data_IF_975569571261
#
_entry.id   IF_975569571261
#
_cell.length_a   1.000
_cell.length_b   1.000
_cell.length_c   1.000
_cell.angle_alpha   90.00
_cell.angle_beta   90.00
_cell.angle_gamma   90.00
#
_symmetry.space_group_name_H-M   'P 1'
#
loop_
_entity.id
_entity.type
_entity.pdbx_description
1 polymer ?
#
# COMPACT_ATOMS: atom_id res chain seq x y z
N UNK A 1 -46.43 33.31 4.20
CA UNK A 1 -45.92 34.40 5.32
C UNK A 1 -44.11 33.93 5.12
N UNK A 2 -43.41 34.78 5.12
CA UNK A 2 -42.00 34.93 4.83
C UNK A 2 -41.30 33.99 5.80
N UNK A 3 -40.54 33.46 5.60
CA UNK A 3 -39.25 32.53 6.17
C UNK A 3 -37.96 32.24 5.74
N UNK A 4 -37.36 32.97 5.75
CA UNK A 4 -36.28 32.96 5.21
C UNK A 4 -34.90 32.58 6.09
N UNK A 5 -34.41 31.49 5.68
CA UNK A 5 -33.23 30.89 6.90
C UNK A 5 -32.26 30.71 5.52
N UNK A 6 -31.12 31.17 5.61
CA UNK A 6 -30.06 31.29 4.66
C UNK A 6 -29.20 29.90 6.40
N UNK A 7 -29.05 28.72 5.55
CA UNK A 7 -28.09 27.82 6.09
C UNK A 7 -26.33 28.04 5.42
N UNK A 8 -25.81 29.25 5.78
CA UNK A 8 -24.64 28.46 5.93
C UNK A 8 -23.63 27.13 5.62
N UNK A 9 -23.38 25.98 5.05
CA UNK A 9 -22.97 25.17 5.25
C UNK A 9 -21.70 25.30 4.71
N UNK A 10 -20.21 25.65 4.98
CA UNK A 10 -19.07 25.27 5.37
C UNK A 10 -18.78 24.17 5.85
N UNK A 11 -18.35 22.89 5.04
CA UNK A 11 -17.26 21.68 5.72
C UNK A 11 -18.62 20.65 5.82
N UNK A 12 -19.43 19.99 4.50
CA UNK A 12 -19.74 18.76 4.55
C UNK A 12 -19.91 18.04 2.84
N UNK A 13 -18.93 18.06 2.33
CA UNK A 13 -19.43 18.12 0.75
C UNK A 13 -18.70 16.27 0.37
N UNK A 14 -18.21 15.99 1.86
CA UNK A 14 -18.09 14.48 1.17
C UNK A 14 -19.10 13.28 1.27
N UNK A 15 -20.49 13.72 2.06
CA UNK A 15 -21.48 12.28 1.92
C UNK A 15 -22.86 12.84 0.65
N UNK A 16 -22.66 13.82 -0.43
CA UNK A 16 -23.41 14.59 -1.09
C UNK A 16 -24.17 13.51 -2.39
N UNK A 17 -22.58 12.81 -2.82
CA UNK A 17 -22.63 11.91 -4.19
C UNK A 17 -23.68 11.02 -4.03
N UNK A 18 -24.26 10.21 -3.03
CA UNK A 18 -25.17 9.62 -3.02
C UNK A 18 -26.34 9.56 -3.80
N UNK A 19 -27.09 10.67 -2.96
CA UNK A 19 -28.52 11.11 -2.84
C UNK A 19 -28.59 12.17 -3.82
N UNK A 20 -27.72 13.24 -4.55
CA UNK A 20 -27.83 13.73 -6.18
C UNK A 20 -28.88 13.12 -7.18
N UNK A 21 -29.01 12.25 -7.50
CA UNK A 21 -30.12 11.58 -8.44
C UNK A 21 -31.11 12.34 -8.13
N UNK A 22 -31.93 11.94 -6.85
CA UNK A 22 -33.32 11.84 -6.71
C UNK A 22 -32.81 13.51 -6.13
N UNK A 23 -32.05 14.48 -5.90
CA UNK A 23 -32.51 16.09 -5.93
C UNK A 23 -32.45 16.98 -6.81
N UNK A 24 -31.35 16.24 -8.16
CA UNK A 24 -31.41 17.08 -9.23
C UNK A 24 -32.77 16.66 -9.77
N UNK A 25 -33.76 15.80 -9.99
CA UNK A 25 -34.79 15.74 -10.47
C UNK A 25 -35.95 16.69 -9.92
N UNK A 26 -35.85 17.26 -8.56
CA UNK A 26 -36.21 18.15 -8.34
C UNK A 26 -36.49 19.91 -8.45
N UNK A 27 -35.28 20.39 -9.11
CA UNK A 27 -34.63 21.22 -8.72
C UNK A 27 -34.70 22.30 -9.92
N UNK A 28 -34.94 21.62 -11.23
CA UNK A 28 -34.98 21.80 -12.41
C UNK A 28 -32.90 22.09 -13.62
N UNK A 29 -33.50 22.57 -14.38
CA UNK A 29 -31.96 22.90 -15.09
C UNK A 29 -30.69 23.73 -14.33
N UNK A 30 -32.03 24.83 -14.36
CA UNK A 30 -31.14 25.98 -13.89
C UNK A 30 -30.20 25.95 -13.08
N UNK A 31 -30.04 24.70 -11.68
CA UNK A 31 -29.90 24.88 -10.11
C UNK A 31 -28.36 23.79 -10.59
N UNK A 32 -28.43 23.13 -11.50
CA UNK A 32 -26.96 22.07 -11.41
C UNK A 32 -26.11 22.97 -12.51
N UNK A 33 -25.97 24.08 -13.10
CA UNK A 33 -25.07 24.57 -13.98
C UNK A 33 -24.40 26.10 -12.89
N UNK A 34 -25.31 26.26 -11.88
CA UNK A 34 -24.76 27.16 -10.68
C UNK A 34 -24.02 26.33 -9.94
N UNK A 35 -24.57 25.18 -9.12
CA UNK A 35 -23.71 24.29 -8.27
C UNK A 35 -22.23 24.07 -8.90
N UNK A 36 -21.82 23.48 -10.47
CA UNK A 36 -20.88 22.67 -11.11
C UNK A 36 -19.76 24.07 -10.48
N UNK A 37 -19.77 25.32 -11.25
CA UNK A 37 -18.59 26.20 -10.53
C UNK A 37 -17.86 26.06 -9.54
N UNK A 38 -18.91 25.36 -8.57
CA UNK A 38 -18.28 25.25 -6.88
C UNK A 38 -17.87 24.25 -7.00
N UNK A 39 -17.60 23.00 -7.43
CA UNK A 39 -17.25 21.75 -7.23
C UNK A 39 -15.69 21.50 -7.78
N UNK A 40 -15.06 21.13 -7.27
CA UNK A 40 -13.07 20.59 -7.40
C UNK A 40 -13.38 19.57 -8.41
N UNK A 41 -12.43 19.61 -9.23
CA UNK A 41 -12.34 18.36 -10.12
C UNK A 41 -12.59 17.02 -9.78
N UNK A 42 -12.40 16.68 -8.55
CA UNK A 42 -12.80 15.17 -8.60
C UNK A 42 -14.45 15.17 -8.16
N UNK A 43 -14.91 16.02 -7.65
CA UNK A 43 -16.20 16.05 -7.58
C UNK A 43 -17.01 16.21 -9.06
N UNK A 44 -16.40 17.04 -9.88
CA UNK A 44 -16.78 17.00 -11.31
C UNK A 44 -16.80 15.81 -11.81
N UNK A 45 -15.60 15.07 -11.65
CA UNK A 45 -15.68 13.09 -12.75
C UNK A 45 -16.80 12.88 -11.98
N UNK A 46 -16.90 12.61 -10.51
CA UNK A 46 -17.72 12.01 -10.14
C UNK A 46 -19.24 11.93 -10.09
N UNK A 47 -19.52 13.44 -10.78
CA UNK A 47 -20.88 14.30 -11.60
C UNK A 47 -20.89 13.44 -12.35
N UNK A 48 -19.98 13.90 -13.40
CA UNK A 48 -20.22 12.92 -14.93
C UNK A 48 -20.75 11.37 -14.86
N UNK A 49 -19.60 10.89 -13.85
CA UNK A 49 -19.88 9.37 -13.97
C UNK A 49 -20.77 8.87 -13.46
N UNK A 50 -21.59 9.74 -12.35
CA UNK A 50 -22.93 9.62 -12.28
C UNK A 50 -24.04 9.68 -13.09
N UNK A 51 -23.90 11.03 -14.06
CA UNK A 51 -24.91 11.00 -14.86
C UNK A 51 -25.20 10.18 -16.49
N UNK A 52 -23.44 9.79 -16.47
CA UNK A 52 -23.52 8.28 -17.42
C UNK A 52 -24.25 7.12 -17.27
N UNK A 53 -24.81 7.02 -15.85
CA UNK A 53 -25.46 5.77 -15.23
C UNK A 53 -27.04 6.71 -15.43
N UNK A 54 -27.56 7.48 -15.54
CA UNK A 54 -28.96 7.74 -15.03
C UNK A 54 -29.11 7.63 -17.04
N UNK A 55 -28.08 7.93 -18.15
CA UNK A 55 -28.76 8.15 -19.35
C UNK A 55 -29.69 6.64 -19.87
N UNK A 56 -30.55 6.01 -18.77
CA UNK A 56 -31.07 4.83 -19.16
C UNK A 56 -32.82 4.96 -19.19
N UNK A 57 -32.77 6.26 -19.21
CA UNK A 57 -34.14 6.77 -19.20
C UNK A 57 -34.78 7.90 -20.40
N UNK A 58 -35.24 7.29 -21.71
CA UNK A 58 -35.19 8.21 -22.54
C UNK A 58 -35.89 9.58 -22.57
N UNK A 59 -36.36 9.82 -21.15
CA UNK A 59 -37.32 11.39 -21.27
C UNK A 59 -36.46 12.10 -20.61
N UNK A 60 -35.51 11.79 -19.96
CA UNK A 60 -34.81 12.30 -19.32
C UNK A 60 -33.31 12.79 -19.78
N UNK A 61 -32.89 11.80 -20.93
CA UNK A 61 -31.86 12.36 -21.91
C UNK A 61 -31.50 13.57 -22.43
N UNK A 62 -32.10 14.21 -23.02
CA UNK A 62 -31.89 15.88 -23.32
C UNK A 62 -31.14 16.72 -22.17
N UNK A 63 -31.88 16.36 -21.26
CA UNK A 63 -31.29 17.19 -19.79
C UNK A 63 -30.08 16.59 -19.57
N UNK A 64 -29.86 15.70 -19.23
CA UNK A 64 -28.68 14.89 -18.98
C UNK A 64 -27.39 15.17 -19.39
N UNK A 65 -27.49 15.48 -20.57
CA UNK A 65 -26.63 15.87 -22.04
C UNK A 65 -26.42 16.99 -21.78
N UNK A 66 -26.98 17.83 -21.42
CA UNK A 66 -26.54 19.59 -21.23
C UNK A 66 -26.30 19.91 -20.10
N UNK A 67 -26.49 18.77 -18.95
CA UNK A 67 -25.63 19.10 -17.47
C UNK A 67 -24.40 18.26 -17.60
N UNK A 68 -24.09 17.02 -18.72
CA UNK A 68 -22.63 16.49 -18.55
C UNK A 68 -21.85 17.71 -19.47
N UNK A 69 -22.48 18.54 -19.93
CA UNK A 69 -21.38 19.13 -21.20
C UNK A 69 -20.70 19.95 -20.63
N UNK A 70 -21.81 20.52 -19.68
CA UNK A 70 -21.49 21.54 -18.92
C UNK A 70 -20.67 21.00 -17.88
N UNK A 71 -20.54 20.35 -17.31
CA UNK A 71 -19.71 19.49 -15.94
C UNK A 71 -18.31 19.48 -16.82
N UNK A 72 -18.46 18.75 -17.71
CA UNK A 72 -16.92 18.63 -19.03
C UNK A 72 -16.60 19.90 -18.69
N UNK A 73 -17.15 21.13 -19.81
CA UNK A 73 -16.55 22.33 -19.61
C UNK A 73 -15.91 23.14 -18.46
N UNK A 74 -16.21 22.86 -17.42
CA UNK A 74 -15.86 23.45 -16.15
C UNK A 74 -14.60 22.29 -15.68
N UNK A 75 -14.94 21.35 -15.71
CA UNK A 75 -13.86 20.48 -15.64
C UNK A 75 -12.64 20.87 -16.41
N UNK A 76 -12.62 21.06 -17.95
CA UNK A 76 -11.68 21.77 -18.54
C UNK A 76 -11.14 22.86 -18.35
N UNK A 77 -11.63 23.84 -18.21
CA UNK A 77 -11.34 25.13 -17.48
C UNK A 77 -10.54 25.05 -16.31
N UNK A 78 -10.99 24.36 -15.12
CA UNK A 78 -10.50 24.54 -13.88
C UNK A 78 -9.25 23.22 -14.83
N UNK A 79 -8.70 22.28 -14.99
CA UNK A 79 -7.78 21.91 -15.44
C UNK A 79 -6.23 23.00 -15.99
N UNK A 80 -7.39 23.30 -16.88
CA UNK A 80 -6.43 24.30 -17.98
C UNK A 80 -5.74 25.37 -16.78
N UNK A 81 -6.46 26.34 -15.81
CA UNK A 81 -6.12 27.08 -15.01
C UNK A 81 -5.12 26.31 -13.80
N UNK A 82 -4.79 24.97 -13.15
CA UNK A 82 -4.52 24.37 -12.92
C UNK A 82 -2.87 24.16 -13.43
N UNK A 83 -3.14 23.99 -14.46
CA UNK A 83 -1.26 23.60 -15.85
C UNK A 83 -0.93 25.22 -15.81
N UNK A 84 -1.77 25.84 -16.19
CA UNK A 84 -1.24 27.20 -15.72
C UNK A 84 -0.57 27.95 -14.40
N UNK A 85 -0.93 27.36 -13.33
CA UNK A 85 -0.97 27.67 -12.15
C UNK A 85 0.93 26.93 -11.74
N UNK A 86 0.82 25.70 -12.57
CA UNK A 86 1.81 24.30 -12.42
C UNK A 86 3.27 25.51 -13.20
N UNK A 87 2.75 25.40 -14.15
CA UNK A 87 4.16 26.01 -15.11
C UNK A 87 4.75 27.27 -14.81
N UNK A 88 3.50 28.13 -13.93
CA UNK A 88 4.49 29.44 -13.72
C UNK A 88 4.80 29.16 -11.79
N UNK A 89 4.40 28.23 -11.81
CA UNK A 89 5.67 27.26 -9.99
C UNK A 89 6.83 26.86 -10.71
N UNK A 90 6.60 26.32 -11.48
CA UNK A 90 7.75 25.61 -12.42
C UNK A 90 8.85 26.60 -12.70
N UNK A 91 8.22 27.45 -13.14
CA UNK A 91 9.28 28.70 -13.64
C UNK A 91 9.92 29.35 -12.19
N UNK A 92 9.02 29.39 -11.09
CA UNK A 92 9.54 30.47 -9.70
C UNK A 92 10.41 29.54 -9.50
N UNK A 93 9.91 28.01 -9.54
CA UNK A 93 11.23 27.34 -8.74
C UNK A 93 13.00 27.58 -9.77
N UNK A 94 12.70 27.75 -10.82
CA UNK A 94 13.63 27.40 -11.84
C UNK A 94 14.36 28.48 -11.65
N UNK A 95 14.35 29.80 -11.20
CA UNK A 95 14.43 31.13 -10.73
C UNK A 95 15.03 30.81 -9.74
N UNK A 96 14.09 30.26 -8.16
CA UNK A 96 14.99 30.82 -7.05
C UNK A 96 15.87 29.42 -7.28
N UNK A 97 15.94 28.26 -7.96
CA UNK A 97 17.11 27.43 -8.00
C UNK A 97 18.64 28.19 -8.47
N UNK A 98 18.75 28.92 -9.67
CA UNK A 98 19.47 29.79 -10.08
C UNK A 98 20.05 30.81 -9.07
N UNK A 99 19.47 31.03 -8.59
CA UNK A 99 19.72 32.30 -7.52
C UNK A 99 19.92 31.98 -5.85
N UNK A 100 19.70 30.65 -5.55
CA UNK A 100 20.49 29.82 -4.78
C UNK A 100 22.23 29.39 -5.26
N UNK A 101 21.96 28.95 -6.35
CA UNK A 101 23.39 28.64 -7.30
C UNK A 101 24.46 29.98 -7.42
N UNK A 102 24.34 31.19 -7.64
CA UNK A 102 24.49 32.29 -7.46
C UNK A 102 25.03 32.68 -5.96
N UNK A 103 23.97 32.24 -4.93
CA UNK A 103 24.42 32.96 -3.54
C UNK A 103 25.52 31.35 -2.87
N UNK A 104 25.42 30.84 -3.83
CA UNK A 104 26.49 29.38 -3.21
C UNK A 104 27.55 29.69 -3.69
N UNK A 105 27.63 30.04 -5.28
CA UNK A 105 28.91 30.61 -5.69
C UNK A 105 30.07 31.63 -4.85
N UNK A 106 28.63 32.78 -4.87
CA UNK A 106 29.44 33.84 -3.43
C UNK A 106 29.81 33.31 -2.16
N UNK A 107 29.02 32.34 -1.73
CA UNK A 107 29.93 31.92 -0.51
C UNK A 107 31.01 31.03 -0.75
N UNK A 108 31.07 29.59 -1.36
CA UNK A 108 32.09 29.24 -1.75
C UNK A 108 33.36 30.14 -1.81
N UNK A 109 33.21 31.63 -2.87
CA UNK A 109 33.82 32.48 -2.87
C UNK A 109 34.54 33.58 -1.72
N UNK A 110 33.58 33.49 -1.04
CA UNK A 110 34.03 33.98 0.49
C UNK A 110 34.66 33.13 1.58
N UNK A 111 34.71 31.91 1.39
CA UNK A 111 35.08 30.58 2.14
C UNK A 111 36.80 30.31 1.76
N UNK A 112 36.85 30.25 0.06
CA UNK A 112 37.76 30.26 -0.28
C UNK A 112 39.29 31.89 0.08
N UNK A 113 38.53 33.05 0.18
CA UNK A 113 38.98 34.31 0.68
C UNK A 113 39.32 34.06 2.42
N UNK A 114 38.46 33.26 3.15
CA UNK A 114 38.71 33.37 4.69
C UNK A 114 39.70 32.28 4.74
N UNK A 115 39.49 30.84 3.71
CA UNK A 115 41.31 30.37 3.88
C UNK A 115 42.34 31.06 3.58
N UNK A 116 42.37 31.60 2.59
CA UNK A 116 43.26 32.19 2.19
C UNK A 116 43.99 33.89 3.38
N UNK A 117 43.18 34.09 3.98
CA UNK A 117 43.44 35.09 5.39
C UNK A 117 44.25 34.18 6.51
N UNK A 118 43.47 33.23 6.48
CA UNK A 118 44.08 31.66 7.71
C UNK A 118 45.39 31.50 7.55
N UNK A 119 45.80 31.27 6.38
CA UNK A 119 47.01 31.00 5.95
C UNK A 119 48.12 31.87 6.20
N UNK A 120 47.90 32.93 5.79
CA UNK A 120 48.82 34.34 5.59
C UNK A 120 48.41 35.41 6.34
N UNK A 121 48.35 35.39 7.39
CA UNK A 121 47.97 36.73 8.26
C UNK A 121 49.03 38.02 8.27
N UNK A 122 50.11 37.87 7.50
CA UNK A 122 50.88 38.88 6.34
C UNK A 122 50.48 38.68 5.17
N UNK A 123 50.38 40.34 4.46
CA UNK A 123 49.97 40.09 3.26
C UNK A 123 50.95 40.29 1.87
N UNK A 124 52.00 39.13 2.22
CA UNK A 124 53.39 38.90 1.22
C UNK A 124 53.38 37.70 0.48
N UNK A 125 53.31 37.67 -0.89
CA UNK A 125 53.90 36.58 -1.27
C UNK A 125 53.17 35.74 -1.95
N UNK A 126 51.74 35.65 -2.81
CA UNK A 126 51.42 35.02 -3.83
C UNK A 126 52.02 34.63 -5.14
N UNK A 127 53.40 33.53 -4.86
CA UNK A 127 54.03 33.31 -6.14
C UNK A 127 55.03 32.13 -5.22
N UNK A 128 54.76 30.94 -6.20
CA UNK A 128 55.99 29.57 -6.50
C UNK A 128 54.97 28.84 -4.91
N UNK A 129 54.66 27.98 -5.73
CA UNK A 129 55.47 26.38 -5.33
C UNK A 129 54.50 25.54 -6.23
N UNK A 130 54.64 24.80 -7.34
CA UNK A 130 54.29 24.07 -7.85
C UNK A 130 55.07 22.77 -7.79
N UNK A 131 55.25 21.44 -7.65
CA UNK A 131 55.89 20.11 -7.70
C UNK A 131 55.64 19.89 -6.35
N UNK A 132 55.45 18.45 -5.81
CA UNK A 132 55.99 17.10 -5.55
C UNK A 132 54.91 15.91 -5.68
N UNK A 133 54.61 15.21 -6.57
CA UNK A 133 54.36 14.09 -6.62
C UNK A 133 54.38 13.01 -5.76
N UNK A 134 53.53 13.01 -5.00
CA UNK A 134 53.85 11.01 -3.87
C UNK A 134 52.49 10.93 -3.65
N UNK A 135 52.30 9.70 -4.10
CA UNK A 135 50.71 9.02 -4.36
C UNK A 135 50.02 8.86 -3.90
N UNK A 136 48.95 9.64 -4.10
CA UNK A 136 47.46 9.34 -3.41
C UNK A 136 46.85 8.12 -3.76
N UNK A 137 46.13 7.60 -2.79
CA UNK A 137 44.79 6.42 -3.22
C UNK A 137 43.66 7.06 -3.88
N UNK A 138 43.48 6.11 -5.20
CA UNK A 138 42.90 6.63 -5.98
C UNK A 138 41.56 7.50 -5.76
N UNK A 139 41.93 8.02 -6.39
CA UNK A 139 41.09 10.02 -6.27
C UNK A 139 39.71 9.97 -6.88
N UNK A 140 39.28 8.51 -7.73
CA UNK A 140 37.63 8.51 -8.08
C UNK A 140 37.52 6.62 -8.19
N UNK A 141 36.26 6.38 -7.64
CA UNK A 141 35.11 5.46 -7.14
C UNK A 141 34.49 5.24 -8.63
N UNK A 142 34.41 4.41 -9.70
CA UNK A 142 33.21 4.40 -10.36
C UNK A 142 32.51 3.36 -9.89
N UNK A 143 31.06 3.88 -10.38
CA UNK A 143 29.81 2.99 -10.50
C UNK A 143 29.89 1.84 -11.53
N UNK A 144 29.49 1.17 -11.15
CA UNK A 144 29.01 -0.26 -12.01
C UNK A 144 28.72 -0.05 -13.57
N UNK A 145 28.61 1.00 -14.26
CA UNK A 145 28.57 1.53 -15.04
C UNK A 145 29.56 2.20 -15.89
N UNK A 146 30.69 2.60 -15.01
CA UNK A 146 32.05 3.21 -15.25
C UNK A 146 32.23 4.59 -14.92
N UNK A 147 30.83 5.22 -14.45
CA UNK A 147 30.90 6.87 -14.37
C UNK A 147 31.58 6.61 -13.06
N UNK A 148 32.17 7.95 -13.18
CA UNK A 148 33.02 8.69 -11.96
C UNK A 148 31.96 9.01 -10.94
N UNK A 149 32.37 8.57 -9.67
CA UNK A 149 31.62 9.19 -8.60
C UNK A 149 32.64 10.16 -7.76
N UNK A 150 32.09 11.61 -7.65
CA UNK A 150 32.49 12.42 -7.29
C UNK A 150 32.70 12.19 -5.64
N UNK A 151 34.34 13.29 -5.41
CA UNK A 151 34.62 13.01 -3.92
C UNK A 151 33.78 14.31 -3.32
N UNK A 152 33.01 13.91 -2.08
CA UNK A 152 32.49 15.14 -1.23
C UNK A 152 33.60 15.32 0.03
N UNK A 153 34.57 16.19 0.69
CA UNK A 153 35.21 16.27 1.87
C UNK A 153 34.14 17.28 2.39
N UNK A 154 33.63 18.02 1.88
CA UNK A 154 32.74 18.70 2.71
C UNK A 154 31.85 18.32 3.68
N UNK A 155 31.40 18.42 4.54
CA UNK A 155 30.21 18.25 5.90
C UNK A 155 28.90 18.02 4.82
N UNK A 156 28.45 16.76 5.14
CA UNK A 156 27.17 16.26 4.40
C UNK A 156 26.16 16.19 5.66
N UNK A 157 24.87 16.96 5.35
CA UNK A 157 23.83 17.25 6.54
C UNK A 157 22.92 16.53 5.90
N UNK A 158 22.48 15.27 6.87
CA UNK A 158 21.36 14.40 6.64
C UNK A 158 19.43 14.54 6.31
N UNK A 159 19.38 15.87 6.92
CA UNK A 159 17.95 16.58 7.04
C UNK A 159 17.78 16.73 5.74
N UNK A 160 18.59 17.64 5.05
CA UNK A 160 18.88 18.55 3.89
C UNK A 160 19.08 17.84 2.92
N UNK A 161 20.28 16.93 2.94
CA UNK A 161 20.80 16.22 1.26
C UNK A 161 20.41 14.93 1.73
N UNK A 162 20.23 13.98 2.92
CA UNK A 162 20.56 12.40 2.66
C UNK A 162 18.87 12.13 2.23
N UNK A 163 18.12 12.81 3.34
CA UNK A 163 16.66 12.30 3.96
C UNK A 163 15.97 12.35 2.43
N UNK A 164 16.38 13.64 1.77
CA UNK A 164 15.07 13.60 0.57
C UNK A 164 15.77 12.57 -0.68
N UNK A 165 16.84 12.39 -0.72
CA UNK A 165 17.25 11.50 -1.91
C UNK A 165 16.41 10.03 -1.21
N UNK A 166 16.49 9.66 0.39
CA UNK A 166 15.71 8.07 0.32
C UNK A 166 14.16 8.60 0.46
N UNK A 167 13.81 9.42 0.82
CA UNK A 167 12.30 9.78 0.38
C UNK A 167 11.67 9.54 -0.70
N UNK A 168 13.08 10.08 -1.88
CA UNK A 168 12.47 9.90 -3.36
C UNK A 168 12.99 8.62 -3.80
N UNK A 169 14.25 7.83 -3.79
CA UNK A 169 14.72 6.88 -4.00
C UNK A 169 14.16 5.66 -3.22
N UNK A 170 13.90 5.33 -2.38
CA UNK A 170 14.28 4.33 -1.19
C UNK A 170 13.06 4.07 -0.36
N UNK A 171 12.39 5.13 -0.01
CA UNK A 171 11.10 4.71 1.04
C UNK A 171 9.53 4.25 0.15
N UNK A 172 9.38 3.83 -1.13
CA UNK A 172 8.84 3.23 -1.47
C UNK A 172 8.78 1.66 -1.55
N UNK A 173 10.22 1.26 -1.16
CA UNK A 173 10.39 0.02 -0.78
C UNK A 173 10.58 -0.51 0.44
N UNK A 174 11.52 0.53 1.26
CA UNK A 174 12.11 0.62 2.16
C UNK A 174 11.42 1.29 2.94
N UNK A 175 10.03 1.41 3.23
CA UNK A 175 9.87 2.36 4.02
C UNK A 175 8.76 1.19 4.78
N UNK A 176 7.56 2.52 5.92
CA UNK A 176 6.59 2.10 6.25
C UNK A 176 5.61 0.98 6.03
N UNK A 177 5.15 1.02 5.02
CA UNK A 177 4.64 0.11 3.50
C UNK A 177 4.70 -1.04 3.48
N UNK A 178 6.35 -0.89 2.76
CA UNK A 178 6.88 -1.56 2.27
C UNK A 178 8.52 -1.59 2.79
N UNK A 179 8.76 -2.69 3.51
CA UNK A 179 10.20 -3.16 3.61
C UNK A 179 10.37 -4.82 2.98
N UNK A 180 10.86 -4.39 1.60
CA UNK A 180 11.68 -5.02 1.03
C UNK A 180 13.47 -5.62 0.91
N UNK A 181 13.79 -7.06 1.68
CA UNK A 181 14.54 -7.48 2.14
C UNK A 181 14.76 -7.43 3.69
N UNK A 182 13.69 -7.29 4.10
CA UNK A 182 13.16 -6.83 5.36
C UNK A 182 14.03 -5.24 6.27
N UNK A 183 14.28 -4.65 5.02
CA UNK A 183 15.16 -3.22 5.29
C UNK A 183 14.11 -1.79 5.12
N UNK A 184 14.42 -1.42 6.34
CA UNK A 184 13.31 -0.34 6.73
C UNK A 184 14.51 1.40 6.92
N UNK A 185 14.56 2.02 6.43
CA UNK A 185 15.33 3.38 5.62
C UNK A 185 14.89 4.41 6.51
N UNK A 186 13.57 4.51 6.23
CA UNK A 186 13.40 5.02 6.82
C UNK A 186 13.13 5.40 8.66
N UNK A 187 13.25 4.54 9.27
CA UNK A 187 13.76 4.05 10.53
C UNK A 187 15.00 4.22 11.14
N UNK A 188 15.84 4.81 11.66
CA UNK A 188 17.40 4.98 12.29
C UNK A 188 17.41 4.44 13.04
N UNK A 189 16.70 3.88 14.19
CA UNK A 189 16.91 3.14 15.09
C UNK A 189 16.52 1.27 14.81
N UNK A 190 16.02 1.03 13.52
CA UNK A 190 15.84 -0.08 12.39
C UNK A 190 17.10 -0.44 11.81
N UNK A 191 17.99 1.09 10.95
CA UNK A 191 18.80 0.75 10.01
C UNK A 191 20.78 0.50 10.67
N UNK A 192 20.52 1.03 11.78
CA UNK A 192 22.19 1.60 12.55
C UNK A 192 22.00 0.40 13.42
N UNK A 193 20.79 -0.50 14.14
CA UNK A 193 20.97 -1.28 14.88
C UNK A 193 21.39 -2.30 14.56
N UNK A 194 22.25 -3.19 15.35
CA UNK A 194 23.20 -4.60 15.18
C UNK A 194 21.96 -5.83 15.28
N UNK A 195 22.20 -6.50 14.12
CA UNK A 195 21.07 -7.67 13.85
C UNK A 195 21.20 -8.14 12.59
N UNK A 196 19.75 -7.91 11.88
CA UNK A 196 19.47 -8.85 10.02
C UNK A 196 20.11 -7.28 9.31
N UNK A 197 20.23 -6.32 9.62
CA UNK A 197 20.33 -5.07 9.41
C UNK A 197 21.94 -4.71 9.37
N UNK A 198 23.01 -5.21 10.14
CA UNK A 198 24.19 -5.31 10.01
C UNK A 198 24.86 -5.06 9.25
N UNK A 199 25.72 -3.45 9.03
CA UNK A 199 26.44 -3.79 7.26
C UNK A 199 25.63 -3.44 6.18
N UNK A 200 24.68 -2.90 6.40
CA UNK A 200 23.62 -1.58 5.53
C UNK A 200 24.44 -0.72 5.33
N UNK A 201 24.65 -0.20 6.69
CA UNK A 201 25.45 1.28 7.27
C UNK A 201 26.40 0.61 7.69
N UNK A 202 27.57 1.26 7.12
CA UNK A 202 28.86 0.85 8.44
C UNK A 202 29.67 2.77 8.38
N UNK A 203 29.05 3.01 9.46
CA UNK A 203 29.86 4.69 9.59
C UNK A 203 31.09 4.62 9.69
N UNK A 204 31.70 5.78 8.60
CA UNK A 204 33.11 5.75 8.88
C UNK A 204 33.57 4.76 7.42
N UNK A 205 32.91 3.80 6.93
CA UNK A 205 33.12 3.00 5.39
C UNK A 205 32.10 2.71 4.51
N UNK A 206 32.20 4.09 3.63
CA UNK A 206 30.55 4.37 2.78
C UNK A 206 31.20 3.12 1.72
N UNK A 207 32.24 2.65 1.25
CA UNK A 207 33.01 2.18 0.38
C UNK A 207 32.53 0.46 0.62
N UNK A 208 32.42 0.46 2.11
CA UNK A 208 32.26 -1.45 2.78
C UNK A 208 30.77 -1.27 3.25
N UNK A 209 29.61 -0.48 2.59
CA UNK A 209 28.06 -0.47 3.25
C UNK A 209 27.88 -0.58 2.13
N UNK A 210 26.78 -2.22 2.51
CA UNK A 210 26.00 -2.69 1.68
C UNK A 210 24.79 -1.85 0.54
N UNK A 211 24.88 -0.58 1.20
CA UNK A 211 23.89 0.30 0.55
C UNK A 211 24.18 1.07 -0.49
N UNK A 212 25.29 1.28 -0.44
CA UNK A 212 26.25 1.97 -1.43
C UNK A 212 26.74 1.31 -2.60
N UNK A 213 27.07 -0.24 -2.38
CA UNK A 213 27.40 -0.58 -2.87
C UNK A 213 26.37 -1.06 -3.78
N UNK A 214 24.97 -1.15 -3.94
CA UNK A 214 24.05 -1.87 -4.18
C UNK A 214 23.13 -0.55 -4.76
N UNK A 215 23.79 0.91 -4.54
CA UNK A 215 23.28 1.39 -5.42
C UNK A 215 24.09 2.24 -6.70
N UNK A 216 25.44 1.65 -6.09
CA UNK A 216 26.65 2.35 -7.54
C UNK A 216 26.53 0.77 -8.08
N UNK A 217 25.94 -0.50 -7.74
CA UNK A 217 26.18 -1.81 -8.98
C UNK A 217 27.08 -2.00 -8.58
N UNK A 218 27.88 -2.34 -7.68
CA UNK A 218 29.10 -2.67 -7.78
C UNK A 218 28.86 -4.08 -7.24
N UNK A 219 30.16 -5.17 -7.30
CA UNK A 219 30.28 -6.49 -7.12
C UNK A 219 29.09 -7.23 -8.41
N UNK A 220 28.27 -7.06 -9.14
CA UNK A 220 27.31 -7.84 -9.73
C UNK A 220 26.41 -7.57 -8.93
N UNK A 221 26.28 -7.05 -8.07
CA UNK A 221 24.99 -7.12 -7.12
C UNK A 221 23.96 -5.90 -8.31
N UNK A 222 22.27 -6.71 -8.68
CA UNK A 222 21.52 -5.80 -9.01
C UNK A 222 21.57 -4.08 -8.11
N UNK A 223 21.65 -3.12 -8.96
CA UNK A 223 21.82 -1.75 -8.87
C UNK A 223 20.24 -1.21 -8.58
N UNK A 224 20.51 -0.61 -7.23
CA UNK A 224 19.01 -0.22 -6.49
C UNK A 224 19.06 1.35 -6.99
N UNK A 225 17.88 1.95 -7.03
CA UNK A 225 16.50 1.24 -7.00
C UNK A 225 15.95 0.11 -8.62
N UNK A 226 15.82 -0.96 -8.35
CA UNK A 226 16.02 -2.04 -9.20
C UNK A 226 14.70 -1.50 -10.69
N UNK A 227 14.20 -0.70 -10.14
CA UNK A 227 12.42 -0.69 -10.70
C UNK A 227 12.70 1.33 -10.84
N UNK A 228 12.06 2.44 -11.74
CA UNK A 228 12.46 3.57 -11.53
C UNK A 228 13.60 4.20 -11.60
N UNK A 229 13.85 5.39 -11.48
CA UNK A 229 15.14 6.06 -11.90
C UNK A 229 15.93 5.74 -11.25
N UNK A 230 17.69 5.87 -10.96
CA UNK A 230 18.34 5.48 -10.26
C UNK A 230 19.28 6.86 -10.10
N UNK A 231 19.81 6.68 -9.08
CA UNK A 231 20.60 7.82 -8.19
C UNK A 231 21.88 8.56 -9.38
N UNK A 232 22.06 9.43 -9.44
CA UNK A 232 22.78 10.29 -10.37
C UNK A 232 24.30 9.72 -9.32
N UNK A 233 25.43 10.05 -9.72
CA UNK A 233 26.53 9.96 -9.47
C UNK A 233 26.68 10.85 -7.88
N UNK A 234 26.40 12.03 -8.14
CA UNK A 234 26.27 13.34 -6.78
C UNK A 234 25.46 12.85 -5.89
N UNK A 235 24.09 12.29 -5.99
CA UNK A 235 23.52 11.15 -4.79
C UNK A 235 24.31 10.33 -4.54
N UNK A 236 24.72 9.84 -5.09
CA UNK A 236 25.55 8.46 -4.95
C UNK A 236 26.80 9.22 -3.82
N UNK A 237 27.44 10.55 -4.27
CA UNK A 237 28.74 10.59 -3.77
C UNK A 237 28.05 11.43 -2.34
N UNK A 238 27.09 12.23 -2.49
CA UNK A 238 26.36 12.29 -1.19
C UNK A 238 26.09 11.64 0.09
N UNK A 239 25.65 10.02 -0.28
CA UNK A 239 25.75 8.72 0.66
C UNK A 239 26.79 8.22 1.24
N UNK A 240 27.81 8.46 0.06
CA UNK A 240 28.86 8.06 0.55
C UNK A 240 29.90 8.48 0.92
N UNK A 241 29.90 10.07 1.49
CA UNK A 241 30.26 10.64 2.25
C UNK A 241 30.12 10.97 3.25
N UNK A 242 28.52 11.00 3.64
CA UNK A 242 27.79 11.23 4.68
C UNK A 242 28.08 9.64 5.64
N UNK A 243 27.96 8.15 4.86
CA UNK A 243 28.24 7.31 5.34
C UNK A 243 29.89 7.12 6.20
N UNK A 244 31.10 7.90 5.21
CA UNK A 244 32.26 8.09 5.48
C UNK A 244 32.36 8.78 6.78
N UNK A 245 31.77 10.22 6.61
CA UNK A 245 31.70 11.09 8.04
C UNK A 245 30.64 10.42 9.10
N UNK A 246 30.59 9.49 9.35
CA UNK A 246 30.22 8.60 10.49
C UNK A 246 28.50 8.16 10.36
N UNK A 247 27.82 8.57 9.30
CA UNK A 247 26.44 8.33 9.41
C UNK A 247 25.65 8.75 10.21
N UNK A 248 26.47 10.37 10.70
CA UNK A 248 25.07 11.11 11.36
C UNK A 248 23.94 11.36 11.12
N UNK A 249 22.54 10.99 11.75
CA UNK A 249 21.33 11.10 11.31
C UNK A 249 21.11 11.46 13.01
N UNK A 250 20.29 12.62 12.95
CA UNK A 250 19.66 13.00 13.87
C UNK A 250 18.42 12.04 14.65
N UNK A 251 18.14 12.74 15.79
CA UNK A 251 17.12 11.51 16.50
C UNK A 251 16.21 12.44 16.30
N UNK A 252 15.12 12.17 16.36
CA UNK A 252 13.66 12.29 16.11
C UNK A 252 12.96 12.74 14.26
N UNK A 253 14.35 12.44 13.38
CA UNK A 253 14.12 12.28 12.22
C UNK A 253 13.58 11.08 11.45
N UNK A 254 12.76 10.97 10.83
CA UNK A 254 12.47 9.60 10.41
C UNK A 254 11.48 8.89 10.80
N UNK A 255 10.67 7.65 10.83
CA UNK A 255 10.09 6.89 11.98
C UNK A 255 10.31 6.59 13.16
N UNK A 256 10.14 6.36 14.05
CA UNK A 256 9.94 5.96 15.47
C UNK A 256 10.01 4.54 15.60
N UNK A 257 9.52 3.70 14.51
CA UNK A 257 10.14 2.07 14.40
C UNK A 257 10.73 1.73 15.13
N UNK A 258 11.58 1.04 15.99
CA UNK A 258 12.51 0.22 16.90
C UNK A 258 12.75 -1.25 16.01
N UNK A 259 11.51 -1.63 15.26
CA UNK A 259 11.80 -2.89 14.41
C UNK A 259 11.18 -2.93 13.29
N UNK A 260 11.50 -4.20 12.55
CA UNK A 260 10.81 -4.35 10.61
C UNK A 260 9.32 -4.77 11.97
N UNK A 261 8.33 -4.97 11.05
CA UNK A 261 7.05 -5.69 12.23
C UNK A 261 7.11 -7.14 11.40
N UNK A 262 7.00 -7.87 12.15
CA UNK A 262 7.17 -9.18 11.87
C UNK A 262 5.78 -9.64 10.84
N UNK A 263 5.92 -10.24 9.35
CA UNK A 263 4.60 -10.76 8.93
C UNK A 263 3.51 -11.66 9.85
N UNK A 264 2.71 -11.78 9.75
CA UNK A 264 1.44 -12.03 10.45
C UNK A 264 1.35 -13.70 10.62
N UNK A 265 2.10 -14.13 9.80
CA UNK A 265 2.01 -15.58 9.90
C UNK A 265 3.05 -15.56 10.82
N UNK A 266 3.94 -14.99 10.92
CA UNK A 266 5.29 -16.04 12.28
C UNK A 266 4.89 -14.71 13.29
N UNK A 267 3.76 -14.18 13.62
CA UNK A 267 3.31 -13.96 15.24
C UNK A 267 2.41 -14.77 15.55
N UNK A 268 2.84 -15.91 16.75
CA UNK A 268 1.63 -17.12 17.16
C UNK A 268 0.60 -16.02 17.62
N UNK A 269 -0.69 -17.01 17.31
CA UNK A 269 -1.84 -16.53 17.65
C UNK A 269 -2.43 -16.38 19.03
N UNK A 270 -2.52 -15.01 19.46
CA UNK A 270 -2.64 -15.52 21.16
C UNK A 270 -4.68 -15.54 21.28
N UNK A 271 -5.14 -16.06 22.15
CA UNK A 271 -6.30 -16.42 22.25
C UNK A 271 -6.95 -15.37 22.46
N UNK A 272 -7.77 -14.27 21.97
CA UNK A 272 -8.24 -13.16 22.09
C UNK A 272 -9.41 -13.41 23.84
N UNK A 273 -9.59 -12.29 24.71
CA UNK A 273 -10.26 -12.28 25.30
C UNK A 273 -12.22 -12.29 25.19
N UNK A 274 -12.94 -13.03 25.53
CA UNK A 274 -14.45 -13.61 24.95
C UNK A 274 -14.80 -11.99 25.16
N UNK A 275 -15.86 -11.26 24.41
CA UNK A 275 -16.43 -10.56 24.29
C UNK A 275 -17.81 -10.37 25.38
N UNK A 276 -17.75 -9.28 26.51
CA UNK A 276 -19.32 -9.09 26.92
C UNK A 276 -20.44 -8.89 26.17
N UNK A 277 -21.34 -9.57 26.06
CA UNK A 277 -22.79 -9.35 25.20
C UNK A 277 -24.10 -8.87 26.21
N UNK A 278 -24.99 -8.00 25.70
CA UNK A 278 -26.30 -7.61 26.23
C UNK A 278 -27.03 -9.10 26.26
N UNK A 279 -27.21 -10.02 25.42
CA UNK A 279 -28.38 -10.99 25.28
C UNK A 279 -27.45 -12.19 25.77
N UNK A 280 -27.62 -12.47 26.60
CA UNK A 280 -26.32 -13.76 27.65
C UNK A 280 -27.13 -14.83 27.19
N UNK A 281 -28.33 -14.81 26.80
CA UNK A 281 -29.10 -16.71 26.70
C UNK A 281 -28.85 -16.79 25.03
N UNK A 282 -28.12 -16.01 24.37
CA UNK A 282 -28.07 -16.52 22.62
C UNK A 282 -26.94 -17.00 22.31
N UNK A 283 -25.46 -16.54 22.63
CA UNK A 283 -24.50 -17.46 22.31
C UNK A 283 -24.84 -19.06 23.19
N UNK A 284 -24.53 -19.88 22.55
CA UNK A 284 -24.38 -21.62 22.46
C UNK A 284 -22.72 -22.15 22.65
N UNK A 285 -21.82 -21.07 21.94
CA UNK A 285 -20.10 -20.95 22.36
C UNK A 285 -19.74 -19.95 22.39
N UNK A 286 -18.14 -19.99 22.75
CA UNK A 286 -17.65 -18.08 22.60
C UNK A 286 -17.66 -17.68 21.54
N UNK A 287 -17.49 -18.21 20.39
CA UNK A 287 -17.93 -17.82 19.01
C UNK A 287 -18.29 -16.98 18.40
N UNK A 288 -19.73 -17.41 19.33
CA UNK A 288 -21.11 -16.71 19.07
C UNK A 288 -20.51 -15.31 19.73
N UNK A 289 -20.48 -15.11 20.99
CA UNK A 289 -20.01 -14.32 21.28
C UNK A 289 -19.40 -12.88 20.46
N UNK A 290 -18.28 -13.10 20.02
CA UNK A 290 -17.82 -12.52 18.89
C UNK A 290 -18.79 -11.62 17.96
N UNK A 291 -19.86 -12.78 17.06
CA UNK A 291 -20.24 -12.00 16.68
C UNK A 291 -21.34 -11.77 17.00
N UNK A 292 -22.46 -11.99 18.21
CA UNK A 292 -23.31 -11.02 18.73
C UNK A 292 -22.60 -9.95 19.24
N UNK A 293 -21.46 -9.20 19.80
CA UNK A 293 -21.08 -8.26 20.10
C UNK A 293 -21.08 -7.26 18.79
N UNK A 294 -20.26 -8.14 17.57
CA UNK A 294 -20.68 -7.20 16.44
C UNK A 294 -22.01 -6.53 16.20
N UNK A 295 -22.75 -7.76 16.43
CA UNK A 295 -24.09 -7.27 16.09
C UNK A 295 -24.68 -6.60 16.74
N UNK A 296 -24.61 -6.82 17.83
CA UNK A 296 -25.20 -5.35 19.03
C UNK A 296 -24.72 -3.79 18.66
N UNK A 297 -23.05 -4.11 18.58
CA UNK A 297 -22.51 -2.70 18.10
C UNK A 297 -23.12 -1.49 17.30
N UNK A 298 -23.58 -2.38 16.09
CA UNK A 298 -24.11 -2.40 14.82
C UNK A 298 -25.86 -2.09 15.01
N UNK A 299 -26.44 -2.25 16.28
CA UNK A 299 -27.27 -1.94 16.52
C UNK A 299 -28.33 -3.11 15.16
N UNK A 300 -27.74 -4.27 15.44
CA UNK A 300 -28.29 -5.43 14.81
C UNK A 300 -29.26 -7.25 15.39
N UNK A 301 -29.83 -7.30 15.51
CA UNK A 301 -30.19 -8.49 16.10
C UNK A 301 -30.23 -9.94 15.35
N UNK A 302 -29.50 -11.07 16.12
CA UNK A 302 -29.52 -12.31 15.38
C UNK A 302 -30.46 -12.38 14.87
N UNK A 303 -31.32 -13.14 13.81
CA UNK A 303 -32.52 -13.92 12.58
C UNK A 303 -32.97 -14.88 13.79
N UNK A 304 -33.87 -15.11 13.66
CA UNK A 304 -34.36 -16.22 14.58
C UNK A 304 -33.75 -17.96 13.39
N UNK A 305 -33.68 -18.84 14.42
CA UNK A 305 -33.30 -20.26 13.68
C UNK A 305 -34.17 -20.42 12.35
N UNK A 306 -33.86 -21.00 11.63
CA UNK A 306 -34.67 -21.50 10.13
C UNK A 306 -35.06 -22.96 10.99
N UNK A 307 -36.31 -23.19 9.77
CA UNK A 307 -37.10 -24.74 10.02
C UNK A 307 -36.21 -25.41 9.89
N UNK A 308 -36.41 -27.15 10.50
CA UNK A 308 -35.35 -28.08 10.27
C UNK A 308 -34.86 -28.36 8.82
N UNK A 309 -35.84 -28.71 8.12
CA UNK A 309 -35.64 -29.26 6.57
C UNK A 309 -34.84 -27.65 5.78
N UNK A 310 -35.06 -27.00 6.42
CA UNK A 310 -34.05 -25.58 5.71
C UNK A 310 -32.88 -25.87 5.99
N UNK A 311 -32.44 -26.03 7.85
CA UNK A 311 -31.36 -26.32 8.12
C UNK A 311 -30.78 -27.12 7.97
N UNK A 312 -31.31 -28.49 7.46
CA UNK A 312 -31.30 -29.99 6.45
C UNK A 312 -30.35 -29.55 5.36
N UNK A 313 -31.14 -28.85 5.08
CA UNK A 313 -30.97 -28.99 3.41
C UNK A 313 -29.69 -27.39 3.12
N UNK A 314 -29.67 -26.53 3.98
CA UNK A 314 -27.87 -25.81 4.36
C UNK A 314 -26.70 -26.30 4.38
N UNK A 315 -26.93 -27.28 5.33
CA UNK A 315 -25.70 -28.19 5.92
C UNK A 315 -25.59 -29.55 4.75
N UNK A 316 -26.36 -29.58 4.59
CA UNK A 316 -26.10 -30.85 3.44
C UNK A 316 -25.31 -30.06 2.30
N UNK A 317 -25.84 -29.02 1.59
CA UNK A 317 -25.05 -28.41 0.47
C UNK A 317 -24.04 -27.59 1.10
N UNK A 318 -23.98 -27.67 2.29
CA UNK A 318 -22.58 -26.62 2.40
C UNK A 318 -21.74 -28.27 2.77
N UNK A 319 -21.82 -28.75 3.10
CA UNK A 319 -20.73 -30.13 3.78
C UNK A 319 -20.57 -30.80 2.83
N UNK A 320 -21.55 -31.49 1.67
CA UNK A 320 -21.35 -32.44 0.91
C UNK A 320 -21.60 -32.10 -0.53
N UNK A 321 -22.09 -30.91 -0.49
CA UNK A 321 -22.31 -30.52 -1.75
C UNK A 321 -23.65 -30.93 -3.15
N UNK A 322 -24.60 -31.77 -1.67
CA UNK A 322 -25.52 -31.97 -2.35
C UNK A 322 -27.07 -31.72 -1.40
N UNK A 323 -28.28 -31.92 -1.93
CA UNK A 323 -29.05 -31.67 -1.48
C UNK A 323 -29.45 -33.40 -0.46
N UNK A 324 -30.21 -33.42 0.70
CA UNK A 324 -30.28 -34.12 1.72
C UNK A 324 -31.26 -35.05 0.70
N UNK A 325 -31.47 -36.52 0.61
CA UNK A 325 -33.07 -37.39 0.15
C UNK A 325 -33.67 -37.35 0.70
N UNK A 326 -35.00 -37.73 0.48
CA UNK A 326 -36.20 -37.37 0.85
C UNK A 326 -36.28 -38.54 2.51
N UNK A 327 -36.11 -39.45 2.16
CA UNK A 327 -35.79 -39.94 3.48
C UNK A 327 -34.61 -39.81 4.65
N UNK A 328 -33.69 -39.25 4.35
CA UNK A 328 -32.98 -38.22 5.62
C UNK A 328 -33.66 -36.78 5.83
N UNK A 329 -34.69 -36.38 5.44
CA UNK A 329 -34.96 -35.29 5.26
C UNK A 329 -36.58 -35.73 6.27
N UNK A 330 -37.04 -37.00 6.25
CA UNK A 330 -37.78 -37.71 6.73
C UNK A 330 -37.67 -37.74 8.35
N UNK A 331 -36.51 -38.83 8.48
CA UNK A 331 -35.95 -39.09 9.41
C UNK A 331 -35.46 -37.91 10.46
N UNK A 332 -34.84 -37.24 9.82
CA UNK A 332 -34.88 -35.47 10.52
C UNK A 332 -35.52 -34.67 11.03
N UNK A 333 -36.71 -34.99 10.19
CA UNK A 333 -37.93 -33.89 10.53
C UNK A 333 -38.47 -34.82 12.12
N UNK A 334 -38.90 -36.31 12.01
CA UNK A 334 -39.22 -37.02 12.46
C UNK A 334 -37.92 -37.27 14.18
N UNK A 335 -37.15 -36.99 13.82
CA UNK A 335 -36.20 -36.89 14.89
C UNK A 335 -36.26 -35.37 16.24
N UNK A 336 -37.23 -36.01 17.20
CA UNK A 336 -37.12 -34.89 18.17
C UNK A 336 -36.02 -34.76 19.17
N UNK A 337 -34.93 -35.05 19.27
CA UNK A 337 -34.07 -35.42 20.14
C UNK A 337 -32.96 -34.15 20.03
N UNK A 338 -32.57 -33.73 21.54
CA UNK A 338 -32.40 -32.33 21.75
C UNK A 338 -31.00 -32.25 20.74
N UNK A 339 -30.26 -33.22 20.33
CA UNK A 339 -28.95 -33.55 19.47
C UNK A 339 -29.30 -33.85 18.03
N UNK A 340 -30.11 -34.10 17.13
CA UNK A 340 -31.04 -34.12 16.30
C UNK A 340 -30.35 -33.57 14.89
N UNK A 341 -30.12 -31.98 15.15
CA UNK A 341 -29.09 -31.40 14.26
C UNK A 341 -27.55 -32.37 14.30
N UNK A 342 -27.18 -32.27 15.10
CA UNK A 342 -25.26 -32.68 15.22
C UNK A 342 -25.37 -34.16 14.69
N UNK A 343 -26.30 -35.19 15.06
CA UNK A 343 -26.51 -36.64 14.35
C UNK A 343 -26.54 -36.05 12.84
N UNK A 344 -27.21 -34.78 12.53
CA UNK A 344 -27.19 -35.03 11.01
C UNK A 344 -26.07 -34.57 10.17
N UNK A 345 -25.36 -33.45 11.42
CA UNK A 345 -23.60 -32.91 10.91
C UNK A 345 -23.12 -34.05 10.66
N UNK A 346 -23.05 -35.33 11.87
CA UNK A 346 -21.88 -36.21 12.29
C UNK A 346 -22.08 -36.93 10.84
N UNK A 347 -23.43 -37.21 10.62
CA UNK A 347 -23.89 -38.13 9.43
C UNK A 347 -23.32 -37.64 8.26
N UNK A 348 -23.21 -36.55 7.43
CA UNK A 348 -22.85 -35.54 7.01
C UNK A 348 -20.94 -35.49 6.73
N UNK A 349 -20.50 -35.41 7.50
CA UNK A 349 -19.36 -35.19 7.90
C UNK A 349 -18.66 -35.99 7.44
N UNK A 350 -19.06 -37.54 7.80
CA UNK A 350 -18.89 -39.03 7.57
C UNK A 350 -19.57 -39.51 5.91
N UNK A 351 -19.86 -39.08 5.75
CA UNK A 351 -20.42 -39.32 4.14
C UNK A 351 -19.27 -39.15 3.10
N UNK A 352 -18.48 -40.03 2.26
CA UNK A 352 -17.83 -39.90 1.40
C UNK A 352 -17.81 -38.82 0.47
N UNK A 353 -18.70 -38.05 0.56
CA UNK A 353 -19.06 -36.92 -0.60
C UNK A 353 -18.49 -35.61 0.33
N UNK A 354 -18.05 -36.12 1.59
CA UNK A 354 -17.08 -34.30 2.56
C UNK A 354 -16.33 -34.34 1.66
N UNK A 355 -15.38 -35.38 1.24
CA UNK A 355 -13.94 -35.45 0.85
C UNK A 355 -14.05 -34.77 -0.75
N UNK A 356 -14.70 -35.35 -1.23
CA UNK A 356 -15.38 -34.67 -2.32
C UNK A 356 -15.49 -33.38 -2.70
N UNK A 357 -16.24 -32.60 -1.88
CA UNK A 357 -17.12 -31.23 -1.94
C UNK A 357 -15.83 -30.82 -1.30
N UNK A 358 -14.96 -31.02 -0.26
CA UNK A 358 -13.84 -30.29 0.17
C UNK A 358 -12.54 -30.04 -0.67
N UNK A 359 -12.13 -31.50 -1.18
CA UNK A 359 -10.90 -31.39 -1.79
C UNK A 359 -10.98 -30.93 -3.20
N UNK A 360 -12.29 -30.23 -4.01
CA UNK A 360 -12.38 -29.47 -4.50
C UNK A 360 -11.48 -28.35 -4.27
N UNK A 361 -12.15 -27.38 -3.61
CA UNK A 361 -11.67 -25.86 -3.08
C UNK A 361 -10.09 -26.36 -3.28
N UNK A 362 -9.70 -27.42 -2.18
CA UNK A 362 -7.85 -27.35 -2.11
C UNK A 362 -7.50 -28.01 -3.35
N UNK A 363 -7.56 -28.58 -4.64
CA UNK A 363 -7.41 -28.60 -5.99
C UNK A 363 -7.49 -27.81 -6.83
N UNK A 364 -8.89 -26.72 -6.40
CA UNK A 364 -8.49 -25.37 -7.29
C UNK A 364 -7.57 -24.94 -7.09
N UNK A 365 -7.35 -24.20 -5.26
CA UNK A 365 -5.77 -23.65 -4.88
C UNK A 365 -4.61 -24.25 -5.59
N UNK A 366 -4.58 -26.11 -5.88
CA UNK A 366 -3.48 -26.30 -6.27
C UNK A 366 -3.55 -26.29 -7.73
N UNK A 367 -4.36 -25.66 -8.26
CA UNK A 367 -4.55 -25.53 -10.06
C UNK A 367 -4.35 -26.99 -10.78
N UNK A 368 -5.18 -28.13 -10.18
CA UNK A 368 -5.90 -29.16 -10.77
C UNK A 368 -6.49 -29.17 -11.82
N UNK A 369 -6.47 -29.41 -12.81
CA UNK A 369 -6.96 -30.08 -13.81
C UNK A 369 -6.74 -31.54 -14.78
N UNK A 370 -7.59 -31.88 -15.22
CA UNK A 370 -7.63 -33.17 -15.57
C UNK A 370 -6.68 -32.88 -17.54
N UNK A 371 -6.24 -31.55 -17.85
CA UNK A 371 -6.02 -31.22 -19.28
C UNK A 371 -4.96 -30.22 -18.97
N UNK A 372 -4.16 -29.97 -19.89
CA UNK A 372 -3.31 -28.86 -19.76
C UNK A 372 -3.81 -27.38 -20.49
N UNK A 373 -5.54 -26.80 -20.56
CA UNK A 373 -6.28 -25.74 -20.44
C UNK A 373 -4.99 -24.88 -21.30
N UNK A 374 -4.47 -25.23 -22.15
CA UNK A 374 -4.14 -23.82 -23.41
C UNK A 374 -3.05 -24.69 -24.12
N UNK A 375 -3.37 -24.04 -25.67
CA UNK A 375 -2.84 -23.98 -26.92
C UNK A 375 -3.27 -25.52 -27.18
N UNK A 376 -2.40 -26.69 -26.82
CA UNK A 376 -2.77 -28.04 -27.26
C UNK A 376 -3.17 -28.46 -25.17
N UNK A 377 -4.82 -28.84 -25.70
CA UNK A 377 -5.60 -29.48 -24.42
C UNK A 377 -5.76 -30.78 -24.18
N UNK A 378 -4.15 -31.33 -23.60
CA UNK A 378 -3.80 -32.68 -23.54
C UNK A 378 -4.66 -33.20 -22.58
N UNK A 379 -4.46 -33.92 -22.04
CA UNK A 379 -5.30 -34.93 -20.98
C UNK A 379 -3.55 -34.69 -20.10
N UNK A 380 -4.14 -34.68 -19.03
CA UNK A 380 -2.82 -35.20 -17.56
C UNK A 380 -3.63 -36.10 -16.81
N UNK A 381 -2.83 -37.42 -16.82
CA UNK A 381 -2.68 -38.74 -15.83
C UNK A 381 -2.34 -37.95 -14.48
N UNK A 382 -3.05 -37.51 -13.90
CA UNK A 382 -2.88 -36.94 -12.02
C UNK A 382 -4.10 -37.05 -11.16
N UNK A 383 -4.69 -37.96 -11.87
CA UNK A 383 -6.23 -38.18 -11.09
C UNK A 383 -5.50 -39.23 -9.94
N UNK A 384 -4.72 -39.93 -10.04
CA UNK A 384 -4.35 -40.58 -8.69
C UNK A 384 -3.85 -39.81 -7.53
N UNK A 385 -3.67 -38.01 -7.80
CA UNK A 385 -3.58 -37.24 -6.50
C UNK A 385 -4.70 -36.52 -6.06
N UNK A 386 -6.04 -36.17 -7.08
CA UNK A 386 -7.76 -36.03 -6.83
C UNK A 386 -7.93 -37.06 -5.60
N UNK A 387 -7.76 -38.32 -5.90
CA UNK A 387 -8.20 -39.32 -5.09
C UNK A 387 -7.72 -39.49 -4.15
N UNK A 388 -6.22 -39.25 -4.18
CA UNK A 388 -5.63 -39.21 -2.92
C UNK A 388 -5.93 -38.52 -2.04
N UNK A 389 -6.44 -36.92 -2.59
CA UNK A 389 -7.10 -35.90 -1.46
C UNK A 389 -8.27 -36.03 -1.01
N UNK A 390 -8.76 -36.52 -1.81
CA UNK A 390 -10.14 -37.07 -1.31
C UNK A 390 -10.34 -37.80 -0.35
N UNK A 391 -9.67 -38.60 -0.17
CA UNK A 391 -8.90 -39.54 0.47
C UNK A 391 -8.78 -39.29 1.75
N UNK A 392 -7.40 -38.02 1.35
CA UNK A 392 -7.22 -37.48 2.89
C UNK A 392 -8.24 -36.74 3.83
N UNK A 393 -8.73 -35.62 3.11
CA UNK A 393 -10.12 -35.33 3.79
C UNK A 393 -11.47 -36.42 4.19
N UNK A 394 -11.65 -37.46 3.67
CA UNK A 394 -12.38 -38.31 4.16
C UNK A 394 -11.85 -38.82 5.50
N UNK A 395 -10.45 -39.17 5.62
CA UNK A 395 -9.62 -40.34 6.51
C UNK A 395 -9.16 -39.11 7.80
N UNK A 396 -9.69 -37.78 7.86
CA UNK A 396 -9.35 -36.96 8.51
C UNK A 396 -7.45 -36.52 8.46
N UNK A 397 -7.02 -36.97 7.69
CA UNK A 397 -5.57 -37.02 7.90
C UNK A 397 -5.01 -35.29 8.52
N UNK A 398 -3.65 -35.72 9.50
CA UNK A 398 -3.72 -34.50 9.87
C UNK A 398 -2.76 -33.67 9.38
N UNK A 399 -2.15 -32.60 9.33
CA UNK A 399 -1.70 -31.71 8.41
C UNK A 399 0.02 -32.20 8.75
N UNK A 400 0.53 -32.64 9.70
CA UNK A 400 2.13 -32.77 10.54
C UNK A 400 2.32 -34.10 9.94
#
# INVERSE_FOLDING_TARGET
>A
MRLSHRFVFNGAIRNWVVLLPAFLLITGPLSVAAEAQNFDPESLKALIQSLETLKADPESLPIIETWMDQAEEELAEKQQSAAMELEQLQKQLAEAESERENLRSRLDALNVALILLDEHPSGESVTALAKTEETAPPQTLADGQGNEIPIITRTVEFETEIYPIFQQRCFECHGPDKHRGQLRLDAREVVLKKGDNAGVIKPGHGDRSAIFRRIAGLDGEDQMPPVGEKLSVEQMALIRAWIDQGANWPEGLGSDAVTVAKHWSYIPPQRPEIPEVQKKDWPKNPIDSFILSRLESEGFSPQREANKGTLLRRVSLDLIGLPPTPAELDAYLEDDSPDAYEKAVDRLLASPHYGERWARIWLDLARYADTNGYEKDLRREMWPWRDWVIRAFNQNMPFD
#
